data_IF_092529465265
#
_entry.id   IF_092529465265
#
_cell.length_a   1.000
_cell.length_b   1.000
_cell.length_c   1.000
_cell.angle_alpha   90.00
_cell.angle_beta   90.00
_cell.angle_gamma   90.00
#
_symmetry.space_group_name_H-M   'P 1'
#
loop_
_entity.id
_entity.type
_entity.pdbx_description
1 polymer ?
#
# COMPACT_ATOMS: atom_id res chain seq x y z
N UNK A 1 -0.12 -6.89 16.59
CA UNK A 1 1.02 -6.65 15.30
C UNK A 1 0.10 -5.60 14.83
N UNK A 2 0.87 -3.99 14.98
CA UNK A 2 -0.41 -3.22 14.48
C UNK A 2 -0.22 -3.01 12.44
N UNK A 3 -1.50 -2.54 11.81
CA UNK A 3 -0.93 -1.91 10.98
C UNK A 3 -0.54 -1.08 10.95
N UNK A 4 0.28 -0.93 9.47
CA UNK A 4 2.22 -0.72 9.46
C UNK A 4 1.91 0.64 8.82
N UNK A 5 1.10 0.90 7.71
CA UNK A 5 0.67 2.56 6.93
C UNK A 5 -0.77 2.83 6.53
N UNK A 6 -0.62 3.52 5.45
CA UNK A 6 -1.18 3.26 4.24
C UNK A 6 -0.26 2.43 3.25
N UNK A 7 -0.91 1.20 1.96
CA UNK A 7 -0.30 0.83 1.04
C UNK A 7 -1.23 1.13 -0.03
N UNK A 8 -0.28 0.96 -0.65
CA UNK A 8 -0.78 1.61 -1.92
C UNK A 8 0.50 0.24 -3.39
N UNK A 9 0.40 -0.33 -3.98
CA UNK A 9 0.64 -1.13 -4.77
C UNK A 9 0.10 -1.10 -6.40
N UNK A 10 0.93 -0.60 -7.47
CA UNK A 10 0.83 -0.67 -8.57
C UNK A 10 1.37 -1.49 -9.75
N UNK A 11 0.90 -1.89 -10.77
CA UNK A 11 1.41 -2.94 -11.49
C UNK A 11 1.94 -2.42 -12.87
N UNK A 12 3.07 -1.85 -13.07
CA UNK A 12 4.04 -1.26 -14.32
C UNK A 12 3.69 -2.08 -15.26
N UNK A 13 3.87 -1.93 -16.46
CA UNK A 13 4.31 -2.18 -18.35
C UNK A 13 4.92 -3.23 -18.36
N UNK A 14 6.01 -3.42 -17.93
CA UNK A 14 6.62 -4.89 -17.60
C UNK A 14 6.57 -5.94 -16.70
N UNK A 15 5.28 -6.35 -15.92
CA UNK A 15 5.47 -6.78 -14.96
C UNK A 15 5.92 -6.77 -13.73
N UNK A 16 6.59 -5.67 -13.43
CA UNK A 16 7.40 -4.91 -12.38
C UNK A 16 5.91 -4.50 -11.29
N UNK A 17 6.17 -4.90 -10.17
CA UNK A 17 5.22 -4.36 -8.65
C UNK A 17 5.80 -3.38 -7.95
N UNK A 18 5.10 -2.57 -8.26
CA UNK A 18 5.99 -1.04 -7.48
C UNK A 18 4.72 -1.39 -5.58
N UNK A 19 5.39 -1.47 -4.97
CA UNK A 19 4.74 -1.29 -3.78
C UNK A 19 5.11 -0.21 -2.72
N UNK A 20 4.13 0.76 -1.98
CA UNK A 20 4.49 2.12 -1.53
C UNK A 20 4.06 2.02 -0.12
N UNK A 21 4.87 1.93 0.69
CA UNK A 21 3.85 2.68 2.48
C UNK A 21 4.23 4.08 2.56
N UNK A 22 3.59 4.28 3.03
CA UNK A 22 3.00 6.14 3.61
C UNK A 22 2.85 5.88 5.06
N UNK A 23 3.19 6.98 5.56
CA UNK A 23 2.79 7.16 7.24
C UNK A 23 1.31 7.33 6.69
N UNK A 24 0.07 6.86 8.35
CA UNK A 24 -1.11 7.45 8.50
C UNK A 24 -0.72 8.92 8.91
N UNK A 25 -2.05 9.38 8.11
CA UNK A 25 -1.99 11.11 8.91
C UNK A 25 -3.51 10.89 8.92
N UNK A 26 -4.49 11.28 10.14
CA UNK A 26 -5.61 11.95 10.19
C UNK A 26 -5.72 13.84 10.17
N UNK A 27 -6.51 13.74 9.47
CA UNK A 27 -6.97 15.55 9.08
C UNK A 27 -8.56 15.22 10.06
N UNK A 28 -8.69 16.55 10.39
CA UNK A 28 -9.74 16.93 10.91
C UNK A 28 -9.90 17.53 9.53
N UNK A 29 -11.51 17.22 8.85
CA UNK A 29 -12.57 18.29 7.73
C UNK A 29 -12.83 18.92 8.62
N UNK A 30 -13.28 20.00 7.07
CA UNK A 30 -14.41 21.06 7.61
C UNK A 30 -16.09 20.76 8.24
N UNK A 31 -15.80 19.27 7.75
CA UNK A 31 -17.83 19.09 8.83
C UNK A 31 -17.44 18.72 9.93
N UNK A 32 -15.62 18.73 10.44
CA UNK A 32 -15.45 18.13 11.63
C UNK A 32 -15.45 16.16 12.19
N UNK A 33 -15.25 15.91 10.58
CA UNK A 33 -14.77 14.66 10.44
C UNK A 33 -12.99 14.34 10.77
N UNK A 34 -12.88 13.74 11.29
CA UNK A 34 -11.37 12.77 11.23
C UNK A 34 -11.41 11.89 10.08
N UNK A 35 -10.92 12.13 8.95
CA UNK A 35 -10.49 11.15 7.69
C UNK A 35 -8.68 11.07 8.17
N UNK A 36 -8.70 9.52 7.57
CA UNK A 36 -7.18 8.89 7.23
C UNK A 36 -6.96 9.24 5.81
N UNK A 37 -6.07 9.93 6.04
CA UNK A 37 -5.44 10.40 4.59
C UNK A 37 -3.57 9.97 4.22
N UNK A 38 -3.19 10.17 3.27
CA UNK A 38 -1.97 9.61 2.82
C UNK A 38 -0.41 10.82 3.23
N UNK A 39 -0.01 10.13 4.33
CA UNK A 39 1.03 11.06 4.30
C UNK A 39 2.28 10.66 4.06
N UNK A 40 3.71 11.27 4.10
CA UNK A 40 4.73 11.01 3.71
C UNK A 40 5.24 9.35 3.54
N UNK A 41 5.57 9.45 2.27
CA UNK A 41 6.76 7.87 1.94
C UNK A 41 7.71 7.67 3.61
N UNK A 42 7.62 6.31 3.73
CA UNK A 42 8.61 5.67 4.35
C UNK A 42 8.88 4.27 4.12
N UNK A 43 10.23 3.48 5.02
CA UNK A 43 10.59 2.72 4.39
C UNK A 43 9.45 1.96 5.16
N UNK A 44 10.11 0.65 4.32
CA UNK A 44 9.57 -0.77 5.18
C UNK A 44 10.16 -0.69 6.66
N UNK A 45 9.51 -1.31 7.95
CA UNK A 45 10.13 -1.69 9.30
C UNK A 45 11.10 -3.16 9.18
N UNK A 46 12.31 -2.78 9.61
CA UNK A 46 13.64 -3.50 9.96
C UNK A 46 12.66 -4.87 10.58
N UNK A 47 12.00 -4.98 11.29
CA UNK A 47 10.95 -6.32 12.28
C UNK A 47 9.69 -6.09 11.37
N UNK A 48 9.20 -5.92 10.48
CA UNK A 48 8.19 -5.95 9.60
C UNK A 48 8.44 -6.75 8.39
N UNK A 49 7.01 -7.16 7.80
CA UNK A 49 6.84 -8.34 6.34
C UNK A 49 5.79 -7.40 5.64
N UNK A 50 6.34 -7.67 4.18
CA UNK A 50 5.06 -7.74 3.06
C UNK A 50 4.45 -8.64 2.78
N UNK A 51 3.56 -9.43 2.73
CA UNK A 51 2.45 -9.98 1.89
C UNK A 51 2.10 -9.31 1.05
N UNK A 52 3.07 -10.39 -0.28
CA UNK A 52 2.12 -9.82 -1.54
C UNK A 52 1.57 -10.94 -1.99
N UNK A 53 0.34 -11.09 -2.84
CA UNK A 53 -0.37 -12.19 -3.43
C UNK A 53 -0.84 -11.66 -4.39
N UNK A 54 -0.19 -12.56 -5.78
CA UNK A 54 -0.21 -12.35 -7.23
C UNK A 54 -1.17 -13.48 -7.40
N UNK A 55 -2.13 -13.08 -8.22
CA UNK A 55 -3.08 -14.42 -9.40
C UNK A 55 -2.20 -14.39 -10.22
N UNK A 56 -2.04 -15.87 -10.90
CA UNK A 56 -1.27 -16.28 -11.74
C UNK A 56 -2.28 -15.71 -12.97
N UNK A 57 -2.15 -15.27 -14.00
CA UNK A 57 -2.93 -15.18 -15.19
C UNK A 57 -3.25 -16.65 -15.70
N UNK A 58 -4.57 -16.84 -16.21
CA UNK A 58 -5.15 -18.31 -16.49
C UNK A 58 -3.38 -17.99 -17.80
N UNK A 59 -2.78 -19.60 -18.10
CA UNK A 59 -2.13 -19.56 -19.21
C UNK A 59 -2.71 -19.50 -20.23
N UNK A 60 -2.37 -18.00 -21.33
CA UNK A 60 -3.25 -17.93 -22.52
C UNK A 60 -2.87 -19.61 -23.53
N UNK A 61 -4.04 -20.02 -23.86
CA UNK A 61 -4.40 -21.30 -24.76
C UNK A 61 -3.35 -22.53 -24.85
N UNK A 62 -3.85 -23.71 -23.94
CA UNK A 62 -3.91 -24.71 -24.63
C UNK A 62 -5.09 -25.93 -24.23
#
# INVERSE_FOLDING_TARGET
MGELGVVEADEGTDGNIIVRLYKRKYILNDDGEIERTKGDPIDVPENSWIDIRLNMPPKDGN
#
